data_IF_331594037762
#
_entry.id   IF_331594037762
#
_cell.length_a   1.000
_cell.length_b   1.000
_cell.length_c   1.000
_cell.angle_alpha   90.00
_cell.angle_beta   90.00
_cell.angle_gamma   90.00
#
_symmetry.space_group_name_H-M   'P 1'
#
loop_
_entity.id
_entity.type
_entity.pdbx_description
1 polymer ?
#
# COMPACT_ATOMS: atom_id res chain seq x y z
N UNK A 1 7.92 -7.85 -3.12
CA UNK A 1 7.01 -8.10 -4.13
C UNK A 1 7.51 -9.19 -5.25
N UNK A 2 6.66 -9.95 -6.02
CA UNK A 2 7.18 -11.02 -7.17
C UNK A 2 8.05 -10.20 -8.20
N UNK A 3 9.11 -11.13 -8.85
CA UNK A 3 9.43 -10.20 -9.97
C UNK A 3 8.63 -10.10 -10.93
N UNK A 4 8.98 -9.00 -11.78
CA UNK A 4 8.43 -8.72 -13.19
C UNK A 4 6.82 -8.54 -12.88
N UNK A 5 6.65 -7.66 -11.74
CA UNK A 5 5.21 -7.56 -11.00
C UNK A 5 4.79 -5.64 -10.99
N UNK A 6 6.10 -4.91 -11.43
CA UNK A 6 6.14 -3.81 -11.14
C UNK A 6 5.23 -3.02 -12.04
N UNK A 7 4.38 -3.03 -12.81
CA UNK A 7 3.39 -2.43 -13.20
C UNK A 7 1.90 -2.84 -12.38
N UNK A 8 1.67 -4.14 -11.70
CA UNK A 8 1.02 -3.63 -11.08
C UNK A 8 1.55 -3.60 -9.71
N UNK A 9 2.34 -2.72 -9.47
CA UNK A 9 2.81 -2.13 -8.24
C UNK A 9 2.20 -0.75 -8.59
N UNK A 10 2.85 -0.40 -9.50
CA UNK A 10 2.72 0.92 -10.56
C UNK A 10 1.15 1.59 -10.15
N UNK A 11 0.18 0.54 -11.04
CA UNK A 11 -1.49 0.62 -10.78
C UNK A 11 -2.05 0.95 -9.25
N UNK A 12 -1.25 -0.18 -8.57
CA UNK A 12 -2.01 0.19 -7.04
C UNK A 12 -1.79 1.11 -6.33
N UNK A 13 0.06 1.31 -6.29
CA UNK A 13 0.34 2.20 -5.26
C UNK A 13 0.56 3.62 -5.97
N UNK A 14 0.60 4.38 -7.00
CA UNK A 14 1.06 5.42 -7.76
C UNK A 14 -0.66 5.16 -7.97
N UNK A 15 -1.29 4.78 -8.94
CA UNK A 15 -2.84 4.64 -9.76
C UNK A 15 -3.79 4.96 -8.44
N UNK A 16 -4.02 4.01 -7.53
CA UNK A 16 -4.79 3.62 -6.56
C UNK A 16 -4.58 4.68 -5.11
N UNK A 17 -3.64 4.60 -4.40
CA UNK A 17 -3.35 5.37 -2.79
C UNK A 17 -3.00 6.35 -3.59
N UNK A 18 -2.25 6.97 -5.24
CA UNK A 18 -1.82 7.99 -5.69
C UNK A 18 -0.48 8.44 -4.47
N UNK A 19 0.17 7.61 -4.49
CA UNK A 19 1.52 7.68 -3.63
C UNK A 19 2.87 7.43 -4.89
N UNK A 20 3.39 9.04 -5.47
CA UNK A 20 4.26 9.54 -6.49
C UNK A 20 5.17 7.95 -6.82
N UNK A 21 5.22 7.68 -7.65
CA UNK A 21 7.03 6.42 -8.11
C UNK A 21 7.94 7.51 -7.97
N UNK A 22 8.73 7.35 -7.23
CA UNK A 22 10.52 7.46 -7.74
C UNK A 22 11.12 7.09 -8.51
N UNK A 23 11.81 7.02 -9.01
CA UNK A 23 13.11 6.93 -9.63
C UNK A 23 14.23 5.85 -8.59
N UNK A 24 14.31 4.72 -8.47
CA UNK A 24 15.61 4.21 -7.89
C UNK A 24 16.82 4.69 -8.44
N UNK A 25 17.68 5.15 -7.19
CA UNK A 25 18.87 4.99 -7.97
C UNK A 25 20.12 4.22 -8.91
N UNK A 26 20.34 4.51 -9.89
CA UNK A 26 20.89 3.41 -10.62
C UNK A 26 21.92 2.24 -10.17
N UNK A 27 22.30 2.27 -9.03
CA UNK A 27 23.05 1.07 -8.33
C UNK A 27 22.08 -0.11 -8.02
N UNK A 28 20.65 0.77 -7.56
CA UNK A 28 19.70 -0.05 -7.08
C UNK A 28 18.86 -0.13 -8.61
N UNK A 29 18.29 0.11 -9.56
CA UNK A 29 17.33 -0.75 -10.65
C UNK A 29 17.71 -1.72 -11.44
N UNK A 30 18.68 -2.63 -11.23
CA UNK A 30 18.92 -3.67 -11.67
C UNK A 30 18.97 -5.55 -10.70
N UNK A 31 18.05 -4.34 -9.90
CA UNK A 31 17.81 -5.33 -8.39
C UNK A 31 16.01 -5.45 -8.78
N UNK A 32 15.70 -4.83 -9.81
CA UNK A 32 13.90 -4.66 -9.96
C UNK A 32 13.05 -4.02 -8.49
N UNK A 33 11.83 -4.06 -8.84
CA UNK A 33 10.77 -3.70 -8.09
C UNK A 33 10.35 -1.86 -7.87
N UNK A 34 10.05 -1.30 -7.74
CA UNK A 34 9.62 -0.01 -7.99
C UNK A 34 9.63 0.93 -5.84
N UNK A 35 9.71 2.02 -6.14
CA UNK A 35 9.65 2.75 -5.30
C UNK A 35 8.81 4.51 -5.41
N UNK A 36 7.88 4.07 -4.02
CA UNK A 36 6.76 4.92 -4.25
C UNK A 36 6.70 6.37 -2.84
N UNK A 37 7.13 7.15 -3.25
CA UNK A 37 7.81 8.42 -2.12
C UNK A 37 6.75 9.81 -2.07
N UNK A 38 6.05 9.97 -0.90
CA UNK A 38 6.00 11.55 -0.86
C UNK A 38 6.66 12.28 0.34
N UNK A 39 7.05 13.59 0.84
CA UNK A 39 7.74 13.82 1.76
C UNK A 39 7.87 12.65 2.89
N UNK A 40 6.54 12.74 3.42
CA UNK A 40 6.36 11.65 4.33
C UNK A 40 6.05 10.56 4.74
N UNK A 41 6.28 9.92 3.48
CA UNK A 41 6.17 8.67 3.58
C UNK A 41 6.86 7.63 1.91
N UNK A 42 7.48 6.64 2.44
CA UNK A 42 8.33 5.90 1.28
C UNK A 42 8.01 4.82 1.30
N UNK A 43 7.20 4.17 0.56
CA UNK A 43 7.14 2.35 -0.12
C UNK A 43 7.98 1.82 -0.68
N UNK A 44 8.70 1.41 -0.50
CA UNK A 44 9.92 0.45 -1.21
C UNK A 44 9.63 -0.78 -1.43
N UNK A 45 9.29 -1.51 -2.77
CA UNK A 45 9.02 -2.67 -2.83
C UNK A 45 10.24 -3.41 -3.36
N UNK A 46 10.92 -4.38 -3.10
CA UNK A 46 12.04 -5.17 -3.19
C UNK A 46 11.65 -6.45 -4.09
N UNK A 47 12.11 -7.05 -5.13
CA UNK A 47 12.17 -8.30 -5.70
C UNK A 47 12.25 -8.90 -4.52
N UNK A 48 11.32 -10.17 -4.61
CA UNK A 48 11.72 -11.37 -3.77
C UNK A 48 11.55 -12.49 -4.97
N UNK A 49 12.67 -13.50 -4.91
CA UNK A 49 12.60 -14.73 -5.78
C UNK A 49 11.82 -15.66 -5.17
N UNK A 50 11.54 -15.82 -3.74
CA UNK A 50 10.79 -16.65 -2.57
C UNK A 50 9.21 -15.88 -2.33
N UNK A 51 9.41 -14.85 -2.58
CA UNK A 51 8.50 -13.58 -2.15
C UNK A 51 7.13 -14.42 -1.53
N UNK A 52 6.89 -14.36 -0.61
CA UNK A 52 5.50 -14.68 0.51
C UNK A 52 4.79 -13.46 0.87
N UNK A 53 3.37 -13.38 0.86
CA UNK A 53 2.91 -12.17 1.31
C UNK A 53 2.53 -12.17 2.59
N UNK A 54 3.04 -11.01 3.22
CA UNK A 54 3.00 -10.98 5.05
C UNK A 54 0.77 -10.70 5.17
N UNK A 55 0.58 -11.68 5.31
CA UNK A 55 -1.29 -11.78 5.82
C UNK A 55 -1.52 -11.37 6.66
N UNK A 56 -1.10 -11.03 7.84
CA UNK A 56 -1.03 -10.55 9.48
C UNK A 56 -0.05 -9.74 9.57
N UNK A 57 0.86 -10.01 9.40
CA UNK A 57 2.03 -8.54 10.02
C UNK A 57 1.74 -7.68 8.93
N UNK A 58 1.43 -6.51 9.07
CA UNK A 58 0.99 -5.25 8.47
C UNK A 58 1.83 -4.06 8.68
N UNK A 59 1.86 -3.27 7.57
CA UNK A 59 2.02 -1.34 8.00
C UNK A 59 0.34 -0.91 7.93
N UNK A 60 0.56 -0.12 8.99
CA UNK A 60 -0.66 0.80 9.07
C UNK A 60 -0.47 2.32 8.68
N UNK A 61 -1.06 3.03 7.57
CA UNK A 61 -0.78 3.97 7.16
C UNK A 61 -1.58 5.45 8.16
N UNK A 62 -1.56 6.02 8.50
CA UNK A 62 -2.05 7.57 8.90
C UNK A 62 -2.66 7.89 7.72
N UNK A 63 -3.70 8.44 7.55
CA UNK A 63 -4.76 9.40 6.58
C UNK A 63 -5.88 10.33 7.07
N UNK A 64 -5.86 11.22 6.43
CA UNK A 64 -6.80 12.17 6.47
C UNK A 64 -8.13 12.14 6.14
N UNK A 65 -8.45 10.78 5.59
CA UNK A 65 -9.79 10.38 5.04
C UNK A 65 -9.67 9.19 4.55
N UNK A 66 -10.06 8.34 5.36
CA UNK A 66 -10.23 6.54 5.04
C UNK A 66 -11.10 6.10 3.79
N UNK A 67 -12.40 7.45 4.27
CA UNK A 67 -13.32 6.94 3.34
C UNK A 67 -13.08 7.19 1.82
N UNK A 68 -12.08 7.73 1.40
CA UNK A 68 -11.64 7.96 0.08
C UNK A 68 -10.97 7.23 -0.24
N UNK A 69 -9.85 6.47 0.66
CA UNK A 69 -8.93 5.30 0.11
C UNK A 69 -9.78 4.09 0.00
N UNK A 70 -11.04 4.00 0.77
CA UNK A 70 -11.75 3.27 0.72
C UNK A 70 -12.59 2.86 -0.63
N UNK A 71 -13.24 4.10 -1.01
CA UNK A 71 -13.45 4.09 -2.59
C UNK A 71 -12.59 4.15 -3.35
N UNK A 72 -11.60 4.56 -3.40
CA UNK A 72 -11.01 4.02 -4.67
C UNK A 72 -10.20 2.87 -4.78
N UNK A 73 -9.78 1.81 -3.67
CA UNK A 73 -9.95 0.95 -3.55
C UNK A 73 -11.32 0.07 -4.01
N UNK A 74 -12.04 -0.09 -3.81
CA UNK A 74 -13.23 -0.46 -4.52
C UNK A 74 -13.65 -0.03 -5.53
N UNK A 75 -13.43 1.38 -6.58
CA UNK A 75 -13.72 1.42 -7.66
C UNK A 75 -12.94 0.68 -8.78
N UNK A 76 -11.31 0.31 -8.09
CA UNK A 76 -10.58 -0.12 -8.79
C UNK A 76 -10.39 -1.75 -8.30
N UNK A 77 -11.30 -2.04 -7.84
CA UNK A 77 -11.48 -3.78 -7.75
C UNK A 77 -10.96 -4.78 -6.46
N UNK A 78 -10.36 -3.54 -5.47
CA UNK A 78 -9.62 -4.28 -4.17
C UNK A 78 -10.64 -4.62 -3.58
N UNK A 79 -10.57 -5.86 -3.07
CA UNK A 79 -11.67 -5.64 -1.46
C UNK A 79 -11.08 -5.15 -0.42
N UNK A 80 -11.88 -4.45 0.43
CA UNK A 80 -11.60 -3.48 1.72
C UNK A 80 -12.34 -4.18 2.58
N UNK A 81 -11.78 -4.54 3.74
CA UNK A 81 -12.15 -5.08 4.57
C UNK A 81 -12.10 -4.30 5.96
N UNK A 82 -12.71 -4.50 7.70
CA UNK A 82 -12.25 -4.32 8.98
C UNK A 82 -12.81 -4.94 9.83
N UNK A 83 -11.64 -4.63 10.67
CA UNK A 83 -11.67 -5.84 11.84
C UNK A 83 -12.27 -5.15 12.95
N UNK A 84 -12.01 -5.21 13.82
CA UNK A 84 -12.06 -4.94 15.37
C UNK A 84 -12.06 -3.28 15.46
N UNK A 85 -13.10 -2.55 16.49
CA UNK A 85 -13.45 -1.24 16.56
C UNK A 85 -11.82 -0.84 17.55
N UNK A 86 -11.36 0.02 16.62
CA UNK A 86 -9.73 0.79 17.79
C UNK A 86 -10.39 2.18 18.03
N UNK A 87 -9.81 1.92 19.23
CA UNK A 87 -10.79 3.56 19.96
C UNK A 87 -9.77 4.78 19.36
N UNK A 88 -10.58 5.74 19.47
CA UNK A 88 -10.08 6.65 18.66
C UNK A 88 -9.70 6.73 17.11
N UNK A 89 -9.85 5.68 16.13
CA UNK A 89 -9.39 5.46 14.79
C UNK A 89 -11.05 4.54 14.16
N UNK A 90 -11.04 6.01 12.69
CA UNK A 90 -11.72 5.10 11.52
C UNK A 90 -10.65 4.55 11.33
N UNK A 91 -10.85 2.49 10.84
CA UNK A 91 -9.64 1.93 9.50
C UNK A 91 -10.47 0.76 9.09
N UNK A 92 -9.46 0.58 7.88
CA UNK A 92 -9.85 -0.54 7.04
C UNK A 92 -8.51 -1.15 6.73
N UNK A 93 -8.78 -2.18 6.27
CA UNK A 93 -7.84 -2.89 5.26
C UNK A 93 -7.65 -3.42 4.08
N UNK A 94 -6.67 -3.32 3.03
CA UNK A 94 -7.04 -4.17 1.66
C UNK A 94 -5.52 -4.78 1.84
N UNK A 95 -5.88 -5.64 0.79
CA UNK A 95 -4.68 -6.33 0.37
C UNK A 95 -4.10 -5.75 -0.77
N UNK A 96 -2.80 -5.27 -0.84
CA UNK A 96 -2.21 -4.82 -2.56
C UNK A 96 -2.13 -5.86 -3.10
N UNK A 97 -1.85 -5.74 -4.56
CA UNK A 97 -1.62 -6.41 -5.52
C UNK A 97 -0.97 -8.29 -5.26
N UNK A 98 -0.24 -7.96 -4.18
CA UNK A 98 0.78 -9.21 -4.08
C UNK A 98 0.29 -9.94 -3.17
N UNK A 99 -0.89 -9.57 -2.07
CA UNK A 99 -1.67 -10.24 -1.30
C UNK A 99 -1.30 -9.72 0.35
N UNK A 100 -0.31 -8.65 0.66
CA UNK A 100 0.09 -8.08 1.56
C UNK A 100 -0.64 -7.05 2.07
N UNK A 101 -1.56 -7.14 3.41
CA UNK A 101 -2.46 -6.81 4.46
C UNK A 101 -1.26 -5.46 4.79
N UNK A 102 -2.61 -4.05 4.34
CA UNK A 102 -2.16 -2.96 4.65
C UNK A 102 -3.50 -2.69 5.39
N UNK A 103 -3.07 -1.59 6.65
CA UNK A 103 -3.86 -0.97 7.14
C UNK A 103 -4.17 0.91 7.10
N UNK A 104 -5.14 1.19 6.74
CA UNK A 104 -5.67 2.44 6.53
C UNK A 104 -6.34 3.27 7.65
N UNK A 105 -5.43 4.08 8.72
CA UNK A 105 -6.40 4.72 9.33
C UNK A 105 -6.31 6.10 10.03
N UNK A 106 -7.45 6.71 10.31
CA UNK A 106 -7.24 8.17 10.50
C UNK A 106 -8.34 8.49 11.83
N UNK A 107 -7.80 9.24 12.38
CA UNK A 107 -8.22 9.61 13.86
C UNK A 107 -9.12 10.24 13.62
N UNK A 108 -9.89 9.85 15.00
CA UNK A 108 -11.93 10.46 14.85
C UNK A 108 -11.10 12.52 15.73
N UNK A 109 -11.88 12.81 14.61
CA UNK A 109 -11.60 13.96 15.69
C UNK A 109 -12.66 14.21 17.35
N UNK A 110 -11.77 14.40 18.45
CA UNK A 110 -12.77 14.70 19.75
C UNK A 110 -12.96 15.47 20.02
#
# INVERSE_FOLDING_TARGET
>A
MPAGKEALARDFYSGVLGIPEKEKPKKLAARGGAWFETENLKVHLGVDKNFTPAKKAHIAFLTKNVGEIEKLCIENGYEVYSDQPLEGYTRIYVLDPFGNRLEFMEKLEI
#
